data_IF_541542986959
#
_entry.id   IF_541542986959
#
_cell.length_a   1.000
_cell.length_b   1.000
_cell.length_c   1.000
_cell.angle_alpha   90.00
_cell.angle_beta   90.00
_cell.angle_gamma   90.00
#
_symmetry.space_group_name_H-M   'P 1'
#
loop_
_entity.id
_entity.type
_entity.pdbx_description
1 polymer ?
#
# COMPACT_ATOMS: atom_id res chain seq x y z
N UNK A 1 -22.79 21.12 -9.68
CA UNK A 1 -23.03 19.54 -9.53
C UNK A 1 -23.21 19.20 -8.53
N UNK A 2 -24.03 18.16 -7.81
CA UNK A 2 -24.46 17.75 -7.03
C UNK A 2 -23.29 17.20 -5.52
N UNK A 3 -23.45 18.26 -4.82
CA UNK A 3 -22.33 17.94 -3.40
C UNK A 3 -21.91 16.55 -3.07
N UNK A 4 -23.01 15.76 -3.34
CA UNK A 4 -23.04 14.19 -3.07
C UNK A 4 -21.91 13.56 -4.05
N UNK A 5 -21.55 14.39 -5.03
CA UNK A 5 -20.98 13.21 -5.75
C UNK A 5 -19.74 13.68 -6.28
N UNK A 6 -18.51 14.04 -4.87
CA UNK A 6 -17.54 14.44 -5.04
C UNK A 6 -16.56 13.59 -4.44
N UNK A 7 -15.45 13.43 -4.92
CA UNK A 7 -14.51 12.84 -4.15
C UNK A 7 -12.95 13.55 -3.77
N UNK A 8 -12.52 13.11 -2.11
CA UNK A 8 -11.69 13.83 -1.71
C UNK A 8 -10.40 12.58 -2.06
N UNK A 9 -9.04 13.05 -2.64
CA UNK A 9 -7.98 12.47 -2.39
C UNK A 9 -7.31 12.58 -1.22
N UNK A 10 -7.15 11.66 -0.28
CA UNK A 10 -6.08 11.87 0.93
C UNK A 10 -4.65 11.10 0.74
N UNK A 11 -4.00 11.94 0.95
CA UNK A 11 -2.40 10.99 0.69
C UNK A 11 -1.54 11.14 1.71
N UNK A 12 -0.95 10.22 3.13
CA UNK A 12 -0.40 10.66 4.27
C UNK A 12 1.38 10.55 3.37
N UNK A 13 1.86 11.84 3.99
CA UNK A 13 3.03 11.92 3.65
C UNK A 13 4.07 11.89 4.32
N UNK A 14 5.52 11.19 4.53
CA UNK A 14 6.68 11.30 5.58
C UNK A 14 7.84 10.66 4.85
N UNK A 15 8.54 12.05 3.98
CA UNK A 15 9.55 12.60 3.25
C UNK A 15 9.27 11.94 2.05
N UNK A 16 8.21 12.28 1.31
CA UNK A 16 8.29 11.35 0.10
C UNK A 16 8.40 12.37 -1.33
N UNK A 17 9.30 13.37 -1.29
CA UNK A 17 9.84 13.83 -2.13
C UNK A 17 10.05 13.26 -3.46
N UNK A 18 10.69 12.39 -3.45
CA UNK A 18 10.59 10.96 -5.34
C UNK A 18 9.88 11.60 -5.68
N UNK A 19 8.51 10.93 -5.52
CA UNK A 19 7.79 10.40 -6.07
C UNK A 19 6.15 11.16 -6.11
N UNK A 20 6.07 12.18 -4.92
CA UNK A 20 5.07 13.01 -4.73
C UNK A 20 4.60 13.86 -5.88
N UNK A 21 5.09 14.54 -6.56
CA UNK A 21 5.18 15.34 -7.85
C UNK A 21 4.27 14.77 -9.02
N UNK A 22 4.70 13.07 -9.26
CA UNK A 22 4.09 13.19 -10.08
C UNK A 22 2.68 11.74 -9.33
N UNK A 23 2.66 11.65 -8.25
CA UNK A 23 1.17 11.40 -7.42
C UNK A 23 0.28 12.31 -7.60
N UNK A 24 0.67 13.75 -6.97
CA UNK A 24 -0.19 15.21 -7.47
C UNK A 24 -0.54 15.50 -8.61
N UNK A 25 0.18 15.11 -9.62
CA UNK A 25 -0.13 15.56 -11.25
C UNK A 25 -1.36 14.67 -11.81
N UNK A 26 -0.77 12.86 -11.25
CA UNK A 26 -1.65 12.05 -11.37
C UNK A 26 -3.44 12.22 -10.79
N UNK A 27 -3.83 13.05 -9.77
CA UNK A 27 -4.69 13.13 -8.95
C UNK A 27 -5.40 14.57 -9.45
N UNK A 28 -5.02 15.51 -9.75
CA UNK A 28 -5.38 17.22 -9.75
C UNK A 28 -5.99 17.20 -10.17
N UNK A 29 -7.29 16.63 -11.29
CA UNK A 29 -8.68 16.93 -11.39
C UNK A 29 -9.42 16.04 -10.44
N UNK A 30 -9.57 16.03 -9.35
CA UNK A 30 -10.14 15.35 -8.40
C UNK A 30 -10.65 16.88 -7.56
N UNK A 31 -12.15 16.62 -7.33
CA UNK A 31 -12.26 17.47 -6.34
C UNK A 31 -11.81 18.01 -5.22
N UNK A 32 -11.02 17.54 -4.13
CA UNK A 32 -9.94 17.69 -3.28
C UNK A 32 -8.62 16.75 -3.33
N UNK A 33 -7.99 17.04 -2.67
CA UNK A 33 -6.27 16.81 -2.82
C UNK A 33 -6.29 17.36 -1.38
N UNK A 34 -5.81 16.82 -0.38
CA UNK A 34 -5.70 16.61 0.71
C UNK A 34 -4.20 15.98 1.55
N UNK A 35 -3.30 16.73 1.72
CA UNK A 35 -2.12 16.16 2.14
C UNK A 35 -2.09 15.96 3.81
N UNK A 36 -1.74 14.34 4.53
CA UNK A 36 -1.77 14.85 5.86
C UNK A 36 -0.33 14.28 6.21
N UNK A 37 0.50 15.04 5.92
CA UNK A 37 1.91 15.61 6.76
C UNK A 37 2.33 15.44 8.08
N UNK A 38 3.34 14.01 8.03
CA UNK A 38 3.60 13.77 9.30
C UNK A 38 4.71 13.57 9.56
N UNK A 39 4.81 15.59 9.21
CA UNK A 39 6.53 16.18 10.25
C UNK A 39 7.38 15.98 9.15
N UNK A 40 7.31 15.92 7.94
CA UNK A 40 8.18 15.96 6.59
C UNK A 40 9.58 16.47 6.96
N UNK A 41 10.99 16.28 6.82
CA UNK A 41 11.99 17.10 6.86
C UNK A 41 12.48 17.57 5.45
N UNK A 42 12.18 17.12 4.19
CA UNK A 42 12.48 17.02 2.95
C UNK A 42 11.52 17.96 2.26
N UNK A 43 11.89 18.25 0.85
CA UNK A 43 10.75 18.99 0.01
C UNK A 43 9.47 18.67 -0.23
N UNK A 44 8.93 17.24 0.62
CA UNK A 44 7.26 16.91 0.37
C UNK A 44 6.26 18.04 0.55
N UNK A 45 6.70 18.68 2.08
CA UNK A 45 5.29 19.59 2.04
C UNK A 45 5.59 21.15 0.85
N UNK A 46 6.56 21.34 0.46
CA UNK A 46 7.01 22.37 -0.69
C UNK A 46 6.32 21.89 -1.76
N UNK A 47 6.32 20.65 -2.35
CA UNK A 47 5.76 20.28 -3.10
C UNK A 47 4.55 20.08 -3.47
N UNK A 48 3.43 19.87 -2.22
CA UNK A 48 2.57 19.57 -1.83
C UNK A 48 1.54 21.31 -1.66
N UNK A 49 2.36 22.31 -1.79
CA UNK A 49 1.82 23.54 -2.10
C UNK A 49 1.86 23.79 -3.58
N UNK A 50 3.43 23.31 -4.25
CA UNK A 50 3.36 23.64 -5.53
C UNK A 50 1.62 23.16 -6.45
N UNK A 51 1.15 22.15 -6.21
CA UNK A 51 -0.04 21.62 -5.82
C UNK A 51 -1.20 22.20 -5.31
N UNK A 52 -0.94 23.29 -4.80
CA UNK A 52 -2.06 23.62 -4.43
C UNK A 52 -2.96 22.90 -3.48
N UNK A 53 -2.51 21.43 -3.00
CA UNK A 53 -3.21 20.77 -2.18
C UNK A 53 -3.79 21.93 -0.88
N UNK A 54 -4.43 21.11 0.16
CA UNK A 54 -4.87 21.36 1.58
C UNK A 54 -3.80 20.18 2.10
N UNK A 55 -3.27 21.07 3.28
CA UNK A 55 -2.35 20.36 4.31
C UNK A 55 -2.99 20.50 5.52
N UNK A 56 -2.72 19.32 5.83
CA UNK A 56 -2.83 19.04 7.30
C UNK A 56 -1.41 18.24 8.46
N UNK A 57 -1.16 18.68 9.03
CA UNK A 57 -0.31 18.43 9.88
C UNK A 57 -0.62 17.20 11.06
N UNK A 58 -0.20 15.89 10.94
CA UNK A 58 -0.25 14.94 11.87
C UNK A 58 1.33 14.86 12.71
N UNK A 59 0.94 15.04 13.97
CA UNK A 59 2.45 14.59 15.07
C UNK A 59 2.64 13.84 14.48
N UNK A 60 3.82 12.81 14.95
CA UNK A 60 4.20 11.14 15.49
C UNK A 60 4.67 11.25 15.86
N UNK A 61 4.48 11.92 17.25
CA UNK A 61 5.11 12.09 18.65
C UNK A 61 5.48 10.34 19.15
N UNK A 62 4.72 9.44 19.23
CA UNK A 62 4.87 8.17 19.39
C UNK A 62 4.82 7.41 18.75
N UNK A 63 3.81 7.38 17.45
CA UNK A 63 3.65 6.52 16.56
C UNK A 63 4.81 5.97 15.33
N UNK A 64 4.88 5.16 15.61
CA UNK A 64 6.18 4.34 14.16
C UNK A 64 5.09 3.81 13.40
N UNK A 65 4.04 4.43 12.92
CA UNK A 65 2.99 3.41 11.92
C UNK A 65 1.72 4.55 11.53
N UNK A 66 1.49 4.59 10.44
CA UNK A 66 0.70 5.12 9.36
C UNK A 66 -0.52 5.44 9.89
N UNK A 67 -1.57 4.16 10.32
CA UNK A 67 -2.50 4.09 10.42
C UNK A 67 -3.55 5.41 11.01
N UNK A 68 -2.88 5.68 12.70
CA UNK A 68 -3.47 6.70 12.88
C UNK A 68 -3.72 8.03 12.24
N UNK A 69 -2.49 8.37 11.25
CA UNK A 69 -2.75 8.97 10.55
C UNK A 69 -3.49 9.43 9.26
N UNK A 70 -3.84 8.19 9.08
CA UNK A 70 -4.64 7.83 7.69
C UNK A 70 -6.06 7.96 8.72
N UNK A 71 -6.59 7.40 9.80
CA UNK A 71 -7.86 8.53 10.22
C UNK A 71 -7.99 9.35 10.24
N UNK A 72 -7.11 9.88 10.93
CA UNK A 72 -6.90 11.81 10.98
C UNK A 72 -7.73 12.02 9.68
N UNK A 73 -6.70 11.60 8.85
CA UNK A 73 -7.11 12.46 7.53
C UNK A 73 -8.11 12.19 6.65
N UNK A 74 -8.67 10.95 7.07
CA UNK A 74 -9.96 10.37 5.98
C UNK A 74 -10.92 11.32 6.78
N UNK A 75 -10.96 11.69 8.12
CA UNK A 75 -11.89 12.94 8.88
C UNK A 75 -11.72 13.99 8.54
N UNK A 76 -10.90 14.62 7.82
CA UNK A 76 -10.15 15.79 8.08
C UNK A 76 -10.87 15.68 6.24
N UNK A 77 -11.01 14.84 5.48
CA UNK A 77 -11.47 15.16 4.24
C UNK A 77 -12.84 15.92 3.95
N UNK A 78 -13.16 16.31 2.61
CA UNK A 78 -14.38 17.76 2.59
C UNK A 78 -15.77 16.80 2.25
N UNK A 79 -15.24 15.47 1.65
CA UNK A 79 -16.18 15.08 0.61
C UNK A 79 -16.34 13.45 1.33
N UNK A 80 -17.86 13.31 0.86
CA UNK A 80 -18.26 11.83 1.41
C UNK A 80 -17.52 10.63 1.20
N UNK A 81 -16.99 10.79 -0.15
CA UNK A 81 -16.46 9.60 -0.64
C UNK A 81 -14.97 10.08 -0.77
N UNK A 82 -13.92 9.12 0.07
CA UNK A 82 -12.91 9.01 0.26
C UNK A 82 -11.72 8.09 -0.36
N UNK A 83 -10.81 8.58 -1.67
CA UNK A 83 -9.77 7.64 -2.54
C UNK A 83 -8.03 7.97 -1.28
N UNK A 84 -8.48 6.74 -0.24
CA UNK A 84 -6.67 6.91 -0.01
C UNK A 84 -5.98 6.33 -0.86
N UNK A 85 -4.59 7.01 -1.28
CA UNK A 85 -3.61 6.84 -2.43
C UNK A 85 -2.10 6.80 -1.30
N UNK A 86 -1.66 6.28 -1.72
CA UNK A 86 0.26 6.10 -0.72
C UNK A 86 1.06 6.96 -1.79
N UNK A 87 2.10 7.72 -1.06
CA UNK A 87 2.97 9.18 -2.20
C UNK A 87 3.29 8.48 -3.20
N UNK A 88 3.81 7.41 -3.04
CA UNK A 88 4.44 6.14 -4.35
C UNK A 88 3.42 5.98 -5.39
N UNK A 89 2.56 5.88 -5.10
CA UNK A 89 1.09 5.42 -6.37
C UNK A 89 0.29 6.26 -6.85
N UNK A 90 0.38 6.01 -8.11
CA UNK A 90 -0.28 6.47 -9.27
C UNK A 90 -1.88 6.89 -9.22
N UNK A 91 -2.89 7.29 -9.57
CA UNK A 91 -4.10 6.83 -10.00
C UNK A 91 -3.94 7.38 -11.98
N UNK A 92 -4.51 6.13 -12.18
CA UNK A 92 -4.45 5.93 -13.38
C UNK A 92 -5.72 6.72 -14.01
N UNK A 93 -6.39 7.22 -15.19
CA UNK A 93 -7.08 8.64 -15.89
C UNK A 93 -8.83 7.51 -15.56
N UNK A 94 -8.12 6.30 -16.22
CA UNK A 94 -9.25 5.05 -16.68
C UNK A 94 -9.93 4.95 -15.35
N UNK A 95 -8.57 4.96 -14.10
CA UNK A 95 -9.68 4.93 -12.61
C UNK A 95 -10.26 5.60 -11.99
N UNK A 96 -9.45 6.78 -12.43
CA UNK A 96 -10.53 8.37 -11.81
C UNK A 96 -11.78 8.19 -12.26
N UNK A 97 -12.21 8.08 -13.77
CA UNK A 97 -13.24 8.09 -14.60
C UNK A 97 -14.25 7.01 -14.06
N UNK A 98 -14.11 6.02 -13.99
CA UNK A 98 -14.62 4.38 -13.76
C UNK A 98 -15.19 5.19 -11.95
N UNK A 99 -14.08 5.52 -11.06
CA UNK A 99 -14.65 5.90 -10.11
C UNK A 99 -15.64 7.35 -9.94
N UNK A 100 -15.71 8.10 -10.19
CA UNK A 100 -16.88 9.04 -10.80
C UNK A 100 -18.02 8.46 -11.59
N UNK A 101 -17.83 7.35 -12.36
CA UNK A 101 -18.76 7.10 -12.86
C UNK A 101 -19.67 5.70 -11.97
N UNK A 102 -19.13 5.26 -11.15
CA UNK A 102 -19.56 4.38 -10.39
C UNK A 102 -20.18 5.03 -8.93
N UNK A 103 -19.90 6.03 -8.39
CA UNK A 103 -20.42 7.03 -7.25
C UNK A 103 -21.95 7.10 -7.66
N UNK A 104 -22.36 7.61 -9.28
CA UNK A 104 -23.49 8.05 -9.56
C UNK A 104 -24.45 6.94 -9.77
N UNK A 105 -23.93 5.21 -9.73
CA UNK A 105 -24.87 4.65 -9.86
C UNK A 105 -25.66 4.47 -8.62
N UNK A 106 -27.19 4.16 -8.66
CA UNK A 106 -28.16 3.99 -7.68
C UNK A 106 -27.55 3.03 -6.56
N UNK A 107 -26.76 1.54 -6.66
CA UNK A 107 -26.29 0.93 -6.51
C UNK A 107 -24.80 1.01 -5.87
N UNK A 108 -24.14 2.22 -5.59
CA UNK A 108 -22.82 1.75 -5.43
C UNK A 108 -22.20 1.14 -4.42
N UNK A 109 -21.53 0.44 -4.62
CA UNK A 109 -20.60 -0.19 -3.25
C UNK A 109 -20.02 0.55 -2.26
N UNK A 110 -20.06 0.78 -1.10
CA UNK A 110 -19.64 1.66 0.27
C UNK A 110 -18.48 1.50 0.67
N UNK A 111 -17.61 0.25 -0.12
CA UNK A 111 -16.10 0.08 -0.64
C UNK A 111 -15.51 -0.73 -1.69
N UNK A 112 -14.73 -0.15 -2.08
CA UNK A 112 -14.19 -0.88 -2.98
C UNK A 112 -12.60 -1.25 -3.06
N UNK A 113 -12.39 -2.27 -3.25
CA UNK A 113 -10.75 -3.01 -3.61
C UNK A 113 -10.59 -2.76 -4.82
N UNK A 114 -9.22 -2.14 -4.97
CA UNK A 114 -8.88 -1.53 -5.98
C UNK A 114 -7.60 -2.09 -6.02
N UNK A 115 -7.17 -3.26 -7.31
CA UNK A 115 -5.70 -3.63 -7.82
C UNK A 115 -4.41 -2.90 -8.00
N UNK A 116 -3.65 -3.02 -7.18
CA UNK A 116 -2.09 -2.45 -7.09
C UNK A 116 -1.11 -3.60 -8.27
N UNK A 117 -0.69 -2.23 -9.14
CA UNK A 117 0.78 -3.23 -10.15
C UNK A 117 2.17 -2.63 -9.45
N UNK A 118 2.34 -3.55 -8.60
CA UNK A 118 3.69 -3.28 -8.03
C UNK A 118 4.89 -3.74 -9.12
N UNK A 119 5.70 -2.69 -9.23
CA UNK A 119 7.03 -2.81 -9.68
C UNK A 119 8.11 -3.11 -8.96
N UNK A 120 8.82 -4.09 -9.61
CA UNK A 120 10.41 -4.46 -8.89
C UNK A 120 11.64 -4.34 -10.01
N UNK A 121 13.14 -3.62 -9.81
CA UNK A 121 13.73 -3.43 -11.06
C UNK A 121 13.55 -2.86 -12.55
N UNK A 122 12.31 -1.78 -12.02
CA UNK A 122 11.72 -1.43 -13.37
C UNK A 122 10.71 -2.04 -13.92
N UNK A 123 10.26 -3.33 -13.90
CA UNK A 123 9.39 -4.39 -14.53
C UNK A 123 7.93 -4.26 -13.37
N UNK A 124 6.89 -4.44 -14.36
CA UNK A 124 5.74 -4.97 -13.64
C UNK A 124 5.74 -6.71 -12.73
N UNK A 125 5.80 -6.53 -11.95
CA UNK A 125 5.52 -8.09 -11.23
C UNK A 125 4.61 -8.85 -11.45
N UNK A 126 4.43 -9.44 -12.31
CA UNK A 126 2.84 -10.22 -12.06
C UNK A 126 2.70 -11.26 -10.71
N UNK A 127 3.58 -11.72 -10.51
CA UNK A 127 3.49 -12.85 -9.51
C UNK A 127 3.05 -12.15 -8.31
N UNK A 128 2.76 -10.75 -7.95
CA UNK A 128 2.42 -10.03 -6.92
C UNK A 128 0.74 -8.95 -7.43
N UNK A 129 0.95 -9.27 -8.76
CA UNK A 129 -0.75 -8.87 -9.06
C UNK A 129 -1.83 -9.78 -9.40
N UNK A 130 -3.61 -10.04 -8.99
CA UNK A 130 -3.30 -8.80 -8.34
C UNK A 130 -3.29 -8.23 -6.75
N UNK A 131 -2.47 -7.23 -5.98
CA UNK A 131 -2.47 -7.23 -4.97
C UNK A 131 -3.22 -6.32 -4.55
N UNK A 132 -4.66 -6.28 -4.03
CA UNK A 132 -6.17 -5.96 -4.34
C UNK A 132 -6.02 -5.01 -2.62
N UNK A 133 -6.17 -3.82 -2.50
CA UNK A 133 -5.78 -2.59 -1.48
C UNK A 133 -7.16 -2.20 -1.54
N UNK A 134 -7.89 -1.83 -0.17
CA UNK A 134 -9.28 -1.13 0.23
C UNK A 134 -9.11 0.52 0.30
N UNK A 135 -8.90 0.78 -1.02
CA UNK A 135 -8.36 2.46 -0.93
C UNK A 135 -9.52 3.30 -0.94
N UNK A 136 -10.80 3.10 -1.59
CA UNK A 136 -12.15 4.27 -2.29
C UNK A 136 -12.94 3.45 -0.91
N UNK A 137 -13.35 4.01 -0.39
CA UNK A 137 -14.93 4.01 0.39
C UNK A 137 -15.90 5.45 0.60
N UNK A 138 -16.89 5.22 1.69
CA UNK A 138 -17.31 6.12 1.89
C UNK A 138 -17.08 6.65 3.19
N UNK A 139 -16.75 7.92 3.80
CA UNK A 139 -15.90 8.47 5.10
C UNK A 139 -16.85 8.42 6.25
N UNK A 140 -18.21 8.13 6.07
CA UNK A 140 -19.39 8.10 7.16
C UNK A 140 -19.78 6.44 7.55
N UNK A 141 -19.07 5.98 6.68
CA UNK A 141 -19.22 4.20 6.92
C UNK A 141 -17.80 3.56 6.91
N UNK A 142 -17.15 4.13 7.41
CA UNK A 142 -15.42 3.84 7.32
C UNK A 142 -14.85 4.16 8.47
N UNK A 143 -14.03 2.88 9.60
CA UNK A 143 -13.20 3.13 10.41
C UNK A 143 -11.69 2.37 9.97
N UNK A 144 -10.43 3.19 10.00
CA UNK A 144 -9.48 2.97 10.45
C UNK A 144 -8.87 2.81 11.73
N UNK A 145 -8.43 1.04 11.74
CA UNK A 145 -8.07 1.10 13.54
C UNK A 145 -6.79 1.30 13.32
N UNK A 146 -6.17 1.59 14.44
CA UNK A 146 -4.73 2.40 14.84
C UNK A 146 -3.75 0.89 15.27
N UNK A 147 -3.73 -0.07 14.28
CA UNK A 147 -3.48 -1.33 14.18
C UNK A 147 -2.39 -1.38 12.83
N UNK A 148 -0.97 -2.06 12.83
CA UNK A 148 -0.19 -2.35 12.40
C UNK A 148 -0.65 -3.17 11.12
N UNK A 149 -0.60 -2.83 9.99
CA UNK A 149 -1.26 -3.77 8.66
C UNK A 149 -2.71 -3.58 8.38
N UNK A 150 -3.40 -3.34 9.33
CA UNK A 150 -4.93 -3.07 9.25
C UNK A 150 -5.39 -3.12 8.10
N UNK A 151 -6.49 -3.06 7.25
CA UNK A 151 -7.38 -2.91 6.48
C UNK A 151 -8.41 -1.93 6.89
N UNK A 152 -9.04 -1.02 6.52
CA UNK A 152 -10.11 -0.18 7.18
C UNK A 152 -11.12 -1.06 7.17
N UNK A 153 -11.97 -0.46 7.97
CA UNK A 153 -13.44 -1.52 8.01
C UNK A 153 -14.65 -0.60 7.55
N UNK A 154 -15.23 -1.29 6.88
CA UNK A 154 -16.47 -0.47 5.92
C UNK A 154 -17.94 -1.17 5.94
N UNK A 155 -18.46 -0.26 7.06
CA UNK A 155 -20.27 -0.39 7.05
C UNK A 155 -20.82 -0.86 5.95
N UNK A 156 -21.05 -1.59 5.62
CA UNK A 156 -21.53 -1.58 4.16
C UNK A 156 -21.41 -2.87 3.18
N UNK A 157 -21.53 -2.47 1.48
CA UNK A 157 -21.23 -3.55 0.89
C UNK A 157 -19.94 -3.13 0.15
N UNK A 158 -19.12 -3.93 0.12
CA UNK A 158 -17.90 -3.38 -0.41
C UNK A 158 -17.37 -4.90 -1.57
N UNK A 159 -17.10 -4.29 -2.73
CA UNK A 159 -16.75 -4.59 -3.83
C UNK A 159 -15.24 -5.00 -4.45
N UNK A 160 -14.88 -5.54 -5.33
CA UNK A 160 -13.53 -5.59 -5.87
C UNK A 160 -13.50 -5.52 -7.20
N UNK A 161 -12.63 -4.69 -7.54
CA UNK A 161 -12.08 -4.76 -9.26
C UNK A 161 -11.79 -5.73 -9.80
N UNK A 162 -12.49 -6.17 -10.81
CA UNK A 162 -11.61 -7.36 -11.47
C UNK A 162 -10.40 -7.22 -12.04
N UNK A 163 -9.70 -8.11 -11.27
CA UNK A 163 -8.04 -8.48 -12.07
C UNK A 163 -7.89 -7.95 -13.50
N UNK A 164 -8.73 -8.51 -14.03
CA UNK A 164 -8.73 -8.47 -15.60
C UNK A 164 -8.98 -6.72 -16.04
N UNK A 165 -9.61 -6.15 -15.17
CA UNK A 165 -9.68 -4.69 -15.34
C UNK A 165 -7.91 -4.14 -15.35
N UNK A 166 -7.21 -4.04 -15.47
CA UNK A 166 -5.29 -3.83 -15.47
C UNK A 166 -5.49 -2.31 -15.69
N UNK A 167 -6.19 -1.53 -16.35
CA UNK A 167 -6.24 -0.20 -16.55
C UNK A 167 -7.08 0.72 -15.45
N UNK A 168 -7.72 0.17 -14.52
CA UNK A 168 -8.33 0.85 -13.47
C UNK A 168 -7.27 0.06 -11.69
N UNK A 169 -5.94 -0.34 -12.36
CA UNK A 169 -5.05 -0.61 -10.87
C UNK A 169 -4.33 0.97 -10.56
N UNK A 170 -4.19 1.13 -9.70
CA UNK A 170 -3.13 2.05 -9.47
C UNK A 170 -1.10 1.20 -9.47
N UNK A 171 -1.12 2.26 -9.92
CA UNK A 171 0.77 1.93 -10.37
C UNK A 171 1.43 2.37 -9.29
N UNK A 172 2.12 1.36 -8.47
CA UNK A 172 2.94 1.78 -7.32
C UNK A 172 4.12 2.09 -8.13
N UNK A 173 4.84 2.97 -7.70
CA UNK A 173 6.34 3.38 -7.89
C UNK A 173 7.45 3.23 -7.22
N UNK A 174 7.24 2.37 -6.01
CA UNK A 174 8.07 2.30 -4.93
C UNK A 174 8.66 0.85 -6.04
N UNK A 175 10.06 1.29 -6.13
CA UNK A 175 11.11 0.34 -6.57
C UNK A 175 12.19 0.25 -5.60
N UNK A 176 11.66 -0.51 -4.36
CA UNK A 176 12.91 -0.30 -3.49
C UNK A 176 14.02 -1.31 -4.12
N UNK A 177 15.44 -0.75 -3.83
CA UNK A 177 16.62 -1.28 -3.68
C UNK A 177 16.78 -2.72 -3.01
N UNK A 178 17.60 -3.39 -3.27
CA UNK A 178 17.87 -4.63 -2.97
C UNK A 178 18.62 -4.57 -1.30
N UNK A 179 19.16 -3.47 -1.57
CA UNK A 179 19.48 -2.48 0.50
C UNK A 179 18.53 -2.00 1.03
N UNK A 180 17.56 -1.75 0.34
CA UNK A 180 16.22 -1.32 1.38
C UNK A 180 15.51 -2.73 1.37
N UNK A 181 15.15 -3.45 0.79
CA UNK A 181 14.92 -4.79 0.88
C UNK A 181 15.42 -5.83 1.99
N UNK A 182 16.65 -5.59 1.97
CA UNK A 182 17.50 -6.56 2.92
C UNK A 182 17.63 -5.60 4.32
N UNK A 183 17.39 -4.30 4.71
CA UNK A 183 16.65 -3.53 5.72
C UNK A 183 15.28 -3.99 5.95
N UNK A 184 14.32 -3.95 5.22
CA UNK A 184 13.13 -3.71 5.48
C UNK A 184 13.01 -5.34 6.21
N UNK A 185 13.63 -6.14 5.12
CA UNK A 185 13.08 -7.84 5.70
C UNK A 185 14.06 -7.84 7.38
N UNK A 186 15.00 -7.24 7.43
CA UNK A 186 15.91 -7.31 8.82
C UNK A 186 14.54 -6.58 10.30
N UNK A 187 13.79 -5.25 9.66
CA UNK A 187 13.22 -4.90 10.53
C UNK A 187 11.97 -6.00 10.62
N UNK A 188 11.42 -6.44 9.55
CA UNK A 188 10.26 -7.44 9.65
C UNK A 188 10.03 -8.50 9.96
N UNK A 189 11.30 -8.94 10.40
CA UNK A 189 11.75 -10.19 11.13
C UNK A 189 11.94 -10.45 12.05
N UNK A 190 12.36 -9.16 12.67
CA UNK A 190 12.24 -9.07 14.08
C UNK A 190 10.97 -8.61 14.52
N UNK A 191 10.02 -8.04 14.31
CA UNK A 191 8.61 -8.08 14.19
C UNK A 191 7.88 -9.11 14.21
N UNK A 192 7.87 -9.99 13.42
CA UNK A 192 7.11 -11.66 13.63
C UNK A 192 8.11 -12.55 14.19
N UNK A 193 9.26 -12.33 14.68
CA UNK A 193 9.58 -13.27 15.91
C UNK A 193 8.44 -12.52 17.21
N UNK A 194 8.33 -11.44 17.61
CA UNK A 194 7.59 -10.96 18.75
C UNK A 194 6.22 -11.32 18.36
N UNK A 195 5.18 -11.84 17.69
CA UNK A 195 4.31 -11.96 17.13
C UNK A 195 4.15 -13.97 16.76
N UNK A 196 5.62 -14.52 17.02
CA UNK A 196 5.36 -16.07 16.67
C UNK A 196 6.08 -16.52 17.72
N UNK A 197 6.48 -15.77 18.66
CA UNK A 197 7.52 -15.92 19.81
C UNK A 197 6.86 -17.75 20.67
N UNK A 198 6.12 -18.38 20.26
CA UNK A 198 5.47 -19.72 21.52
C UNK A 198 5.84 -20.90 20.26
N UNK A 199 6.22 -20.16 18.21
CA UNK A 199 6.22 -21.20 17.60
C UNK A 199 7.75 -21.88 17.93
N UNK A 200 7.85 -23.02 17.92
CA UNK A 200 9.58 -23.68 18.00
C UNK A 200 9.48 -24.64 15.87
N UNK A 201 10.67 -24.51 15.80
CA UNK A 201 11.11 -24.86 14.65
C UNK A 201 12.19 -25.92 14.32
N UNK A 202 12.09 -26.98 14.07
CA UNK A 202 13.35 -27.81 13.98
C UNK A 202 13.92 -27.93 12.34
N UNK A 203 15.16 -28.34 13.07
CA UNK A 203 16.17 -28.21 11.79
C UNK A 203 16.01 -28.20 10.05
N UNK A 204 15.29 -29.22 9.91
CA UNK A 204 14.78 -29.31 8.64
C UNK A 204 13.54 -27.67 8.12
N UNK A 205 13.14 -27.37 8.84
CA UNK A 205 12.58 -26.03 8.52
C UNK A 205 13.75 -24.97 8.05
N UNK A 206 14.51 -25.24 8.71
CA UNK A 206 15.82 -24.49 7.83
C UNK A 206 15.84 -24.29 6.30
N UNK A 207 15.70 -25.78 5.37
CA UNK A 207 15.88 -25.94 4.47
C UNK A 207 14.69 -26.11 3.55
N UNK A 208 13.56 -26.49 4.38
CA UNK A 208 11.71 -26.61 3.74
C UNK A 208 11.41 -25.48 3.16
N UNK A 209 11.10 -24.23 4.75
CA UNK A 209 10.40 -23.20 4.32
C UNK A 209 10.96 -21.92 3.33
N UNK A 210 12.56 -21.83 3.37
CA UNK A 210 13.36 -21.17 2.11
C UNK A 210 12.96 -21.63 0.73
N UNK A 211 13.14 -23.09 0.51
CA UNK A 211 12.91 -23.92 -0.81
C UNK A 211 11.41 -23.41 -1.06
N UNK A 212 10.35 -23.90 -0.22
CA UNK A 212 9.42 -23.80 -0.08
C UNK A 212 8.61 -22.46 -0.65
N UNK A 213 9.09 -21.24 -0.03
CA UNK A 213 8.67 -20.02 -0.12
C UNK A 213 9.27 -19.54 -1.60
N UNK A 214 10.36 -19.88 -1.94
CA UNK A 214 11.19 -19.39 -3.47
C UNK A 214 10.36 -20.59 -4.78
N UNK A 215 9.98 -22.01 -4.57
CA UNK A 215 9.25 -22.31 -5.56
C UNK A 215 7.90 -21.70 -5.33
N UNK A 216 7.05 -21.62 -4.13
CA UNK A 216 5.74 -20.89 -4.17
C UNK A 216 5.83 -19.46 -5.21
N UNK A 217 6.57 -18.97 -4.72
CA UNK A 217 6.60 -17.50 -5.68
C UNK A 217 6.92 -17.61 -7.20
N UNK A 218 8.01 -18.47 -7.49
CA UNK A 218 8.67 -18.50 -8.79
C UNK A 218 7.52 -19.32 -9.30
N UNK A 219 7.65 -20.42 -9.33
CA UNK A 219 6.67 -21.71 -10.05
C UNK A 219 4.80 -20.91 -10.04
N UNK A 220 4.59 -21.22 -8.83
CA UNK A 220 3.03 -20.89 -8.12
C UNK A 220 2.67 -19.63 -8.37
N UNK A 221 3.13 -18.42 -8.16
CA UNK A 221 2.66 -17.08 -8.21
C UNK A 221 3.24 -16.71 -9.83
N UNK A 222 3.82 -17.26 -10.16
CA UNK A 222 4.34 -17.49 -11.98
C UNK A 222 5.53 -16.35 -12.40
N UNK A 223 6.80 -15.97 -11.09
CA UNK A 223 7.04 -15.11 -11.01
C UNK A 223 8.56 -15.85 -12.00
N UNK A 224 8.43 -16.93 -12.30
CA UNK A 224 9.34 -17.00 -13.70
C UNK A 224 9.03 -16.50 -15.10
N UNK A 225 8.20 -16.12 -14.86
CA UNK A 225 7.23 -15.03 -16.38
C UNK A 225 7.99 -13.72 -16.52
N UNK A 226 8.62 -13.05 -15.23
CA UNK A 226 9.02 -11.77 -14.98
C UNK A 226 10.41 -12.00 -15.27
N UNK A 227 11.03 -12.80 -15.53
CA UNK A 227 12.16 -12.91 -16.07
C UNK A 227 13.26 -12.93 -14.85
N UNK A 228 14.65 -12.39 -15.08
CA UNK A 228 15.43 -11.79 -14.06
C UNK A 228 15.07 -11.25 -13.01
N UNK A 229 14.33 -10.21 -12.42
CA UNK A 229 13.57 -9.86 -12.00
C UNK A 229 12.89 -10.34 -11.06
N UNK A 230 11.88 -12.01 -11.52
CA UNK A 230 11.33 -12.79 -10.93
C UNK A 230 11.73 -13.66 -9.78
N UNK A 231 12.99 -13.98 -10.54
CA UNK A 231 14.02 -15.00 -10.18
C UNK A 231 14.88 -14.11 -8.41
N UNK A 232 15.20 -12.95 -8.51
CA UNK A 232 15.74 -12.61 -7.42
C UNK A 232 14.63 -12.15 -6.49
N UNK A 233 13.25 -11.51 -7.28
CA UNK A 233 12.24 -11.15 -6.10
C UNK A 233 11.73 -12.88 -5.37
N UNK A 234 11.69 -14.09 -6.17
CA UNK A 234 11.59 -15.41 -5.28
C UNK A 234 13.06 -15.52 -4.17
N UNK A 235 14.16 -15.52 -5.07
CA UNK A 235 14.89 -15.87 -4.18
C UNK A 235 14.77 -14.77 -2.75
N UNK A 236 14.77 -13.80 -2.75
CA UNK A 236 14.61 -12.95 -1.87
C UNK A 236 13.46 -13.11 -0.68
N UNK A 237 12.15 -13.93 -1.09
CA UNK A 237 11.15 -14.07 -0.48
C UNK A 237 11.55 -15.61 0.14
N UNK A 238 12.89 -15.79 0.01
CA UNK A 238 13.36 -17.37 0.35
C UNK A 238 13.89 -16.95 1.61
N UNK A 239 14.81 -15.75 1.33
CA UNK A 239 16.00 -15.73 1.79
C UNK A 239 14.87 -14.40 3.24
N UNK A 240 14.05 -14.14 3.66
CA UNK A 240 13.44 -13.88 4.27
C UNK A 240 12.96 -14.42 5.18
N UNK A 241 12.56 -15.94 4.38
CA UNK A 241 11.81 -16.71 5.80
C UNK A 241 13.29 -17.89 6.56
N UNK A 242 14.39 -17.66 5.43
CA UNK A 242 15.65 -18.35 6.54
C UNK A 242 16.48 -17.36 7.72
N UNK A 243 16.18 -16.17 7.17
CA UNK A 243 17.16 -15.08 8.30
C UNK A 243 15.54 -14.79 9.36
N UNK A 244 14.40 -15.22 9.07
CA UNK A 244 13.51 -15.69 10.26
C UNK A 244 13.83 -16.69 11.23
N UNK A 245 13.96 -17.65 10.63
CA UNK A 245 14.37 -19.02 11.23
C UNK A 245 15.54 -18.54 12.08
N UNK A 246 16.94 -18.14 11.28
CA UNK A 246 18.09 -17.70 12.00
C UNK A 246 17.98 -16.94 13.07
N UNK A 247 17.36 -16.06 13.00
CA UNK A 247 16.54 -14.70 14.23
C UNK A 247 16.41 -15.74 15.51
N UNK A 248 15.30 -16.71 15.01
CA UNK A 248 14.86 -17.86 15.82
C UNK A 248 15.15 -18.68 16.55
N UNK A 249 16.39 -18.78 16.03
CA UNK A 249 16.85 -19.92 16.62
C UNK A 249 18.00 -19.33 17.40
N UNK A 250 18.52 -18.19 17.31
CA UNK A 250 19.32 -17.05 17.80
C UNK A 250 18.75 -16.95 18.98
N UNK A 251 17.61 -16.61 19.22
CA UNK A 251 17.35 -16.59 20.69
C UNK A 251 16.67 -17.14 21.79
N UNK A 252 17.15 -18.88 20.95
CA UNK A 252 16.77 -20.09 22.11
C UNK A 252 18.07 -20.47 22.34
N UNK A 253 18.82 -19.91 22.01
CA UNK A 253 20.65 -19.98 22.90
C UNK A 253 20.65 -19.38 23.58
#
# INVERSE_FOLDING_TARGET
MNEKNRISVVINTYNAEQHLDRVLTAVKDFDEILICDMESTDHTVEIARRHHCRIVTFERKQYNIVEPAREYAIHEASNEWVLVVDADEVVTPALRDYLYTLIQQEHCPDGLFIPRKNYFMGRFMRCHYPDHILRFFRKDKTHWPAIIHCVPEVAGRVEKIPAKRKELAFEHLANDTIENIVYKTNQYTRNELERKQHKHYGTMAFFWRPFFRFFKTYILKGAILDGRPGFIKAVLEGYYQFIFLAKKYEQSI
#
